data_IF_547999056709
#
_entry.id   IF_547999056709
#
_cell.length_a   1.000
_cell.length_b   1.000
_cell.length_c   1.000
_cell.angle_alpha   90.00
_cell.angle_beta   90.00
_cell.angle_gamma   90.00
#
_symmetry.space_group_name_H-M   'P 1'
#
loop_
_entity.id
_entity.type
_entity.pdbx_description
1 polymer ?
#
# COMPACT_ATOMS: atom_id res chain seq x y z
N UNK A 1 -4.52 -0.66 -60.17
CA UNK A 1 -5.45 -0.61 -59.35
C UNK A 1 -4.63 -1.71 -58.22
N UNK A 2 -3.78 -3.12 -58.37
CA UNK A 2 -3.80 -4.29 -58.10
C UNK A 2 -2.50 -3.64 -56.74
N UNK A 3 -1.53 -2.69 -57.22
CA UNK A 3 -0.28 -2.25 -55.74
C UNK A 3 -1.00 -1.63 -54.79
N UNK A 4 -2.50 -0.67 -54.88
CA UNK A 4 -2.77 0.25 -53.94
C UNK A 4 -3.45 -0.82 -52.73
N UNK A 5 -3.83 -2.02 -53.17
CA UNK A 5 -4.58 -3.13 -52.25
C UNK A 5 -3.43 -3.83 -51.83
N UNK A 6 -2.36 -4.18 -52.40
CA UNK A 6 -1.10 -4.99 -51.48
C UNK A 6 -0.37 -3.78 -50.69
N UNK A 7 -0.30 -2.34 -51.21
CA UNK A 7 0.11 -1.57 -49.85
C UNK A 7 -0.86 -1.58 -48.91
N UNK A 8 -2.02 -1.18 -48.82
CA UNK A 8 -2.80 -1.62 -47.79
C UNK A 8 -2.80 -2.56 -46.89
N UNK A 9 -2.91 -3.74 -47.50
CA UNK A 9 -2.49 -5.37 -46.84
C UNK A 9 -1.57 -5.16 -45.72
N UNK A 10 -0.33 -4.33 -46.31
CA UNK A 10 0.74 -4.42 -45.93
C UNK A 10 0.74 -3.53 -44.72
N UNK A 11 0.01 -2.19 -44.83
CA UNK A 11 -0.36 -1.45 -43.63
C UNK A 11 -0.99 -2.07 -43.10
N UNK A 12 -2.03 -3.13 -43.09
CA UNK A 12 -2.65 -3.60 -41.90
C UNK A 12 -2.15 -4.55 -40.67
N UNK A 13 -0.71 -5.23 -41.63
CA UNK A 13 -0.35 -6.80 -41.05
C UNK A 13 0.99 -5.55 -40.05
N UNK A 14 1.49 -4.81 -39.99
CA UNK A 14 2.28 -4.19 -39.29
C UNK A 14 1.30 -3.23 -37.95
N UNK A 15 0.43 -3.08 -38.26
CA UNK A 15 -0.60 -2.25 -37.41
C UNK A 15 -1.19 -3.27 -36.33
N UNK A 16 -0.92 -4.85 -36.20
CA UNK A 16 -1.66 -5.91 -35.89
C UNK A 16 -0.05 -6.73 -34.94
N UNK A 17 1.29 -5.51 -35.44
CA UNK A 17 2.65 -6.43 -34.31
C UNK A 17 2.68 -5.05 -33.55
N UNK A 18 1.84 -4.01 -33.08
CA UNK A 18 2.32 -2.98 -32.04
C UNK A 18 1.68 -3.89 -30.81
N UNK A 19 1.22 -5.45 -30.59
CA UNK A 19 1.41 -5.57 -28.99
C UNK A 19 2.25 -5.34 -28.20
N UNK A 20 1.76 -4.55 -27.60
CA UNK A 20 2.25 -3.86 -26.24
C UNK A 20 2.93 -5.04 -25.36
N UNK A 21 4.13 -5.63 -25.50
CA UNK A 21 5.19 -6.43 -24.67
C UNK A 21 4.44 -5.94 -23.34
N UNK A 22 3.44 -6.40 -22.62
CA UNK A 22 3.28 -6.14 -21.22
C UNK A 22 4.94 -6.24 -20.40
N UNK A 23 5.65 -5.28 -20.60
CA UNK A 23 7.13 -5.33 -19.59
C UNK A 23 6.44 -6.06 -18.18
N UNK A 24 6.76 -7.16 -18.00
CA UNK A 24 6.81 -8.08 -17.10
C UNK A 24 8.17 -7.26 -15.93
N UNK A 25 7.79 -6.77 -15.00
CA UNK A 25 8.19 -5.65 -14.39
C UNK A 25 8.99 -6.99 -13.71
N UNK A 26 10.23 -6.90 -14.11
CA UNK A 26 11.21 -7.71 -13.47
C UNK A 26 12.71 -6.56 -12.60
N UNK A 27 11.40 -5.30 -12.17
CA UNK A 27 11.87 -4.47 -10.79
C UNK A 27 12.27 -5.63 -9.70
N UNK A 28 13.55 -4.56 -8.92
CA UNK A 28 13.25 -4.20 -7.50
C UNK A 28 11.40 -4.49 -6.93
N UNK A 29 11.14 -5.53 -6.25
CA UNK A 29 9.37 -5.28 -5.86
C UNK A 29 9.57 -3.61 -4.97
N UNK A 30 10.81 -3.64 -4.48
CA UNK A 30 10.95 -2.10 -3.48
C UNK A 30 10.40 -0.93 -4.71
N UNK A 31 10.57 -1.11 -5.86
CA UNK A 31 9.96 0.24 -7.26
C UNK A 31 8.97 0.13 -7.07
N UNK A 32 8.08 -0.71 -6.47
CA UNK A 32 6.07 -0.75 -6.29
C UNK A 32 6.01 -0.18 -5.32
N UNK A 33 6.74 0.35 -4.62
CA UNK A 33 6.08 0.93 -3.68
C UNK A 33 5.92 2.66 -3.78
N UNK A 34 4.44 3.00 -2.93
CA UNK A 34 4.44 4.60 -3.23
C UNK A 34 5.60 4.96 -2.84
N UNK A 35 6.04 6.66 -3.68
CA UNK A 35 6.98 7.42 -2.93
C UNK A 35 6.91 7.85 -1.74
N UNK A 36 7.98 8.18 -1.45
CA UNK A 36 8.11 8.66 0.17
C UNK A 36 7.44 10.33 -0.17
N UNK A 37 6.66 10.52 0.58
CA UNK A 37 6.12 12.16 0.35
C UNK A 37 5.93 12.54 1.88
N UNK A 38 5.82 13.84 1.81
CA UNK A 38 5.92 14.63 2.86
C UNK A 38 4.58 15.27 2.83
N UNK A 39 4.11 15.58 1.77
CA UNK A 39 2.75 15.92 1.26
C UNK A 39 1.37 15.48 1.76
N UNK A 40 1.38 13.99 2.82
CA UNK A 40 0.15 14.43 3.36
C UNK A 40 -0.86 13.33 2.28
N UNK A 41 0.09 12.55 1.33
CA UNK A 41 -1.07 12.04 0.18
C UNK A 41 -1.54 10.78 0.56
N UNK A 42 -1.82 9.95 1.82
CA UNK A 42 -2.48 8.91 1.94
C UNK A 42 -1.86 7.47 1.49
N UNK A 43 -0.73 7.74 1.29
CA UNK A 43 0.00 6.40 0.54
C UNK A 43 0.51 5.70 2.14
N UNK A 44 0.57 4.64 1.64
CA UNK A 44 1.31 3.19 2.41
C UNK A 44 1.81 2.35 1.86
N UNK A 45 2.70 1.59 1.90
CA UNK A 45 3.06 -0.06 1.33
C UNK A 45 4.30 0.01 1.74
N UNK A 46 4.43 -1.66 2.30
CA UNK A 46 5.56 -2.09 2.16
C UNK A 46 6.27 -3.59 1.82
N UNK A 47 7.08 -3.82 1.90
CA UNK A 47 7.67 -5.97 1.51
C UNK A 47 7.53 -6.09 2.89
N UNK A 48 6.41 -7.65 2.67
CA UNK A 48 6.70 -8.40 3.41
C UNK A 48 6.96 -9.97 2.64
N UNK A 49 8.43 -10.66 3.13
CA UNK A 49 8.97 -11.80 2.56
C UNK A 49 9.56 -11.32 1.39
N UNK A 50 9.98 -9.76 0.76
CA UNK A 50 10.27 -9.62 -0.62
C UNK A 50 9.17 -9.56 -1.15
N UNK A 51 7.54 -9.45 -1.45
CA UNK A 51 6.33 -9.63 -1.75
C UNK A 51 5.77 -8.07 -1.52
N UNK A 52 5.22 -7.31 -2.56
CA UNK A 52 4.89 -5.86 -2.06
C UNK A 52 3.82 -5.69 -1.55
N UNK A 53 3.14 -5.18 -0.90
CA UNK A 53 2.08 -4.59 0.20
C UNK A 53 1.49 -3.17 0.13
N UNK A 54 0.17 -3.28 -1.07
CA UNK A 54 -0.11 -2.25 -1.12
C UNK A 54 -2.28 -2.25 -0.34
N UNK A 55 -2.38 -0.97 0.76
CA UNK A 55 -3.68 -1.48 0.96
C UNK A 55 -4.75 -0.85 -0.54
N UNK A 56 -5.72 -2.09 -0.60
CA UNK A 56 -6.60 -2.26 -1.51
C UNK A 56 -7.85 -3.04 -1.79
N UNK A 57 -8.71 -2.89 -2.70
CA UNK A 57 -10.24 -3.97 -2.51
C UNK A 57 -11.26 -3.13 -1.67
N UNK A 58 -11.95 -3.77 -2.22
CA UNK A 58 -13.62 -3.42 -1.67
C UNK A 58 -13.44 -3.11 -0.40
N UNK A 59 -14.16 -2.10 0.72
CA UNK A 59 -13.94 -2.20 2.16
C UNK A 59 -15.28 -1.32 2.25
N UNK A 60 -15.91 -1.36 3.26
CA UNK A 60 -17.30 -1.39 4.07
C UNK A 60 -16.58 0.31 5.14
N UNK A 61 -15.26 0.35 5.39
CA UNK A 61 -14.25 1.50 5.66
C UNK A 61 -13.27 1.67 5.12
N UNK A 62 -12.37 2.33 5.41
CA UNK A 62 -10.94 3.43 5.47
C UNK A 62 -10.42 1.60 4.98
N UNK A 63 -9.60 1.42 3.95
CA UNK A 63 -8.46 0.66 3.38
C UNK A 63 -7.16 0.70 3.98
N UNK A 64 -7.30 1.95 4.35
CA UNK A 64 -5.68 2.71 5.00
C UNK A 64 -6.28 3.55 6.16
N UNK A 65 -5.78 3.95 7.31
CA UNK A 65 -6.09 4.72 8.64
C UNK A 65 -5.33 5.33 8.98
N UNK A 66 -4.80 6.37 9.49
CA UNK A 66 -4.27 6.81 10.55
C UNK A 66 -4.42 8.03 11.45
N UNK A 67 -4.27 7.86 13.02
CA UNK A 67 -4.76 8.54 13.76
C UNK A 67 -4.32 8.97 15.05
N UNK A 68 -3.80 9.96 15.60
CA UNK A 68 -2.85 10.18 16.65
C UNK A 68 -4.10 10.99 17.56
N UNK A 69 -4.16 10.43 18.62
CA UNK A 69 -5.41 11.21 19.59
C UNK A 69 -4.93 11.18 21.15
N UNK A 70 -5.73 12.17 21.49
CA UNK A 70 -5.39 11.95 23.13
C UNK A 70 -6.41 11.86 23.60
N UNK A 71 -6.13 10.27 24.34
CA UNK A 71 -7.80 9.47 24.84
C UNK A 71 -7.64 10.08 26.59
N UNK A 72 -8.64 10.76 27.16
CA UNK A 72 -8.78 10.86 28.62
C UNK A 72 -9.84 10.21 29.30
N UNK A 73 -9.75 8.40 29.10
CA UNK A 73 -11.28 7.94 29.84
C UNK A 73 -10.89 7.35 31.35
N UNK A 74 -12.03 6.79 31.65
CA UNK A 74 -11.50 5.70 32.74
C UNK A 74 -10.93 4.98 32.61
N UNK A 75 -10.53 4.16 31.42
CA UNK A 75 -9.59 3.13 31.39
C UNK A 75 -8.07 3.25 30.88
N UNK A 76 -8.38 4.37 30.10
CA UNK A 76 -7.00 4.89 28.91
C UNK A 76 -6.80 6.38 29.33
N UNK A 77 -5.47 6.59 29.50
CA UNK A 77 -5.43 8.43 29.21
C UNK A 77 -3.57 8.12 28.85
N UNK A 78 -3.64 9.32 27.51
CA UNK A 78 -2.23 8.99 27.37
C UNK A 78 -2.83 9.57 25.57
N UNK A 79 -1.51 9.49 24.87
CA UNK A 79 -1.47 9.67 23.47
C UNK A 79 -1.09 8.33 22.88
N UNK A 80 -2.47 8.00 21.78
CA UNK A 80 -2.70 6.57 21.12
C UNK A 80 -2.31 7.16 19.90
N UNK A 81 -1.56 6.23 18.87
CA UNK A 81 -1.25 6.31 17.32
C UNK A 81 -1.83 4.79 16.91
N UNK A 82 -2.19 5.15 15.68
CA UNK A 82 -3.08 4.09 15.11
C UNK A 82 -2.18 4.17 13.32
N UNK A 83 -1.73 3.15 12.85
CA UNK A 83 -1.78 3.03 11.68
C UNK A 83 -2.23 1.65 11.10
N UNK A 84 -3.10 1.52 10.01
CA UNK A 84 -3.88 0.11 9.96
C UNK A 84 -3.88 0.04 8.50
N UNK A 85 -3.81 -1.38 7.54
CA UNK A 85 -3.80 -1.09 6.32
C UNK A 85 -4.46 -2.74 5.79
N UNK A 86 -5.60 -2.74 4.91
CA UNK A 86 -6.07 -3.83 4.65
C UNK A 86 -5.87 -3.83 3.30
N UNK A 87 -5.23 -4.98 2.91
CA UNK A 87 -5.59 -5.80 1.60
C UNK A 87 -6.22 -6.52 1.36
N UNK A 88 -7.91 -6.16 0.95
CA UNK A 88 -9.01 -6.87 0.66
C UNK A 88 -9.49 -7.36 -1.08
N UNK A 89 -8.36 -7.20 -1.64
CA UNK A 89 -8.43 -7.54 -3.25
C UNK A 89 -8.88 -8.88 -3.81
N UNK A 90 -8.93 -9.79 -2.44
CA UNK A 90 -9.04 -11.22 -2.65
C UNK A 90 -10.11 -11.73 -1.55
N UNK A 91 -11.06 -11.54 -1.86
CA UNK A 91 -11.74 -11.73 -1.24
C UNK A 91 -11.76 -13.07 -0.20
N UNK A 92 -11.19 -14.49 -0.12
CA UNK A 92 -10.77 -15.68 0.32
C UNK A 92 -9.54 -15.41 1.22
N UNK A 93 -8.59 -13.88 0.84
CA UNK A 93 -7.67 -13.51 1.81
C UNK A 93 -7.37 -12.29 2.16
N UNK A 94 -7.87 -11.67 3.20
CA UNK A 94 -8.31 -10.42 3.84
C UNK A 94 -6.53 -10.28 4.41
N UNK A 95 -5.80 -10.00 4.29
CA UNK A 95 -4.31 -9.10 5.02
C UNK A 95 -4.56 -7.81 5.29
N UNK A 96 -4.13 -8.13 6.60
CA UNK A 96 -3.91 -6.86 7.40
C UNK A 96 -2.83 -6.75 8.17
N UNK A 97 -2.28 -5.48 7.95
CA UNK A 97 -1.30 -4.99 9.18
C UNK A 97 -1.75 -3.28 9.93
N UNK A 98 -1.55 -3.96 11.35
CA UNK A 98 -1.37 -2.40 12.27
C UNK A 98 -0.07 -2.59 13.09
N UNK A 99 0.25 -0.65 13.13
CA UNK A 99 1.00 -0.04 14.19
C UNK A 99 0.21 0.53 14.79
N UNK A 100 0.51 0.42 16.23
CA UNK A 100 -0.15 0.90 17.45
C UNK A 100 0.56 1.24 18.63
N UNK A 101 0.22 2.54 19.36
CA UNK A 101 1.27 2.65 20.64
C UNK A 101 0.01 2.85 21.49
N UNK A 102 0.32 2.21 23.01
CA UNK A 102 -0.69 2.31 23.80
C UNK A 102 0.48 3.73 25.02
N UNK A 103 -0.65 5.36 24.87
CA UNK A 103 0.02 5.71 26.22
C UNK A 103 1.49 6.88 25.80
N UNK A 104 2.09 6.14 24.83
CA UNK A 104 3.35 6.65 24.06
C UNK A 104 2.89 8.08 22.66
N UNK A 105 3.71 9.00 23.51
CA UNK A 105 3.65 10.34 23.27
C UNK A 105 5.17 9.99 21.51
N UNK A 106 4.15 10.16 20.54
CA UNK A 106 5.27 10.24 19.21
C UNK A 106 6.11 11.23 19.25
N UNK A 107 7.06 11.03 18.36
CA UNK A 107 8.59 12.33 17.99
C UNK A 107 8.74 11.96 16.81
N UNK A 108 9.38 12.31 16.29
CA UNK A 108 10.59 11.89 15.03
C UNK A 108 11.65 11.39 15.84
N UNK A 109 11.66 10.02 15.31
CA UNK A 109 12.84 8.85 15.97
C UNK A 109 12.63 7.54 15.54
N UNK A 110 13.51 7.08 16.18
CA UNK A 110 13.19 5.18 15.78
C UNK A 110 12.29 4.39 16.89
N UNK A 111 11.36 4.04 16.93
CA UNK A 111 10.54 3.09 18.10
C UNK A 111 10.51 1.69 17.71
N UNK A 112 11.15 1.16 18.42
CA UNK A 112 11.13 -0.68 18.56
C UNK A 112 9.65 -1.13 18.87
N UNK A 113 8.83 -2.48 18.47
CA UNK A 113 7.76 -2.31 18.66
C UNK A 113 7.94 -4.16 19.40
N UNK A 114 7.29 -3.99 20.21
CA UNK A 114 7.34 -4.48 21.44
C UNK A 114 5.92 -5.32 21.70
N UNK A 115 5.77 -5.24 23.17
CA UNK A 115 4.27 -6.11 23.78
C UNK A 115 3.51 -4.96 23.35
N UNK A 116 1.93 -5.54 23.58
CA UNK A 116 0.71 -4.01 24.05
C UNK A 116 0.71 -3.78 25.27
N UNK A 117 1.84 -3.47 25.56
CA UNK A 117 1.37 -2.29 27.35
C UNK A 117 2.05 -0.91 26.68
N UNK A 118 1.28 -0.39 28.07
CA UNK A 118 0.95 1.43 28.30
C UNK A 118 3.03 1.94 27.97
N UNK A 119 2.96 2.80 27.06
CA UNK A 119 4.12 3.44 26.67
C UNK A 119 5.41 2.70 25.71
N UNK A 120 4.34 1.67 25.43
CA UNK A 120 4.83 0.92 24.30
C UNK A 120 4.33 1.04 22.85
N UNK A 121 5.08 0.68 21.21
CA UNK A 121 4.59 0.26 20.17
C UNK A 121 4.80 -0.96 19.92
N UNK A 122 3.62 -1.75 19.35
CA UNK A 122 3.26 -3.01 18.86
C UNK A 122 3.13 -2.88 17.98
N UNK A 123 2.68 -3.75 17.30
CA UNK A 123 2.08 -4.66 15.47
C UNK A 123 1.21 -5.85 15.97
N UNK A 124 0.52 -6.03 15.01
CA UNK A 124 -0.41 -6.82 14.52
C UNK A 124 -1.01 -7.13 12.99
#
# INVERSE_FOLDING_TARGET
MKYKLLLLTSLFFISLTASECKKHKTGNPADQLPPETQTGKNTFGYLINGEVFLPKGPSLGPILQCAYQYLNTNYSKGYFFQLSAIDNSNSSDVFSIGIFTDSLTISEGIFTLSDNQKGNAYGL
#
